data_IF_598320344883
#
_entry.id   IF_598320344883
#
_cell.length_a   1.000
_cell.length_b   1.000
_cell.length_c   1.000
_cell.angle_alpha   90.00
_cell.angle_beta   90.00
_cell.angle_gamma   90.00
#
_symmetry.space_group_name_H-M   'P 1'
#
loop_
_entity.id
_entity.type
_entity.pdbx_description
1 polymer ?
#
# COMPACT_ATOMS: atom_id res chain seq x y z
N UNK A 1 15.81 -8.85 2.60
CA UNK A 1 13.95 -8.92 1.45
C UNK A 1 12.78 -8.54 2.03
N UNK A 2 12.28 -7.53 1.09
CA UNK A 2 10.93 -6.98 1.82
C UNK A 2 9.62 -8.01 1.33
N UNK A 3 8.84 -8.39 2.29
CA UNK A 3 7.54 -9.35 1.65
C UNK A 3 6.49 -8.06 2.05
N UNK A 4 5.57 -8.59 0.91
CA UNK A 4 3.76 -7.63 0.71
C UNK A 4 3.60 -7.44 2.22
N UNK A 5 3.46 -8.99 3.14
CA UNK A 5 2.75 -8.11 4.37
C UNK A 5 3.81 -7.27 5.19
N UNK A 6 4.57 -7.13 4.77
CA UNK A 6 5.72 -5.91 6.02
C UNK A 6 5.61 -4.83 5.70
N UNK A 7 5.42 -4.72 3.95
CA UNK A 7 5.08 -3.03 3.26
C UNK A 7 3.29 -2.72 4.36
N UNK A 8 2.60 -3.70 3.88
CA UNK A 8 1.15 -3.70 4.01
C UNK A 8 1.12 -3.19 6.05
N UNK A 9 1.95 -3.94 6.82
CA UNK A 9 1.51 -3.47 7.96
C UNK A 9 2.42 -2.61 8.37
N UNK A 10 3.29 -1.54 7.76
CA UNK A 10 3.88 -0.99 7.59
C UNK A 10 2.77 0.43 7.35
N UNK A 11 2.68 0.09 6.73
CA UNK A 11 1.91 1.15 6.02
C UNK A 11 0.33 1.25 7.01
N UNK A 12 -0.11 0.50 7.65
CA UNK A 12 -1.37 0.50 8.46
C UNK A 12 -0.91 0.87 10.03
N UNK A 13 0.33 0.59 10.09
CA UNK A 13 0.46 1.07 11.54
C UNK A 13 0.79 2.39 11.83
N UNK A 14 1.27 3.11 10.64
CA UNK A 14 1.87 4.55 9.97
C UNK A 14 0.36 5.34 9.37
N UNK A 15 -0.77 4.81 8.92
CA UNK A 15 -1.22 5.42 8.53
C UNK A 15 -1.46 5.75 7.28
N UNK A 16 -0.25 5.30 6.71
CA UNK A 16 0.01 6.58 5.46
C UNK A 16 1.25 5.31 4.51
N UNK A 17 0.36 5.59 3.32
CA UNK A 17 1.20 4.76 2.11
C UNK A 17 2.44 5.39 1.45
N UNK A 18 3.26 5.56 1.34
CA UNK A 18 4.45 6.11 0.59
C UNK A 18 4.47 5.76 -0.70
N UNK A 19 5.02 6.66 -1.49
CA UNK A 19 5.19 6.34 -3.01
C UNK A 19 5.98 5.32 -3.25
N UNK A 20 7.36 5.37 -1.97
CA UNK A 20 8.01 4.10 -2.62
C UNK A 20 7.71 2.66 -2.37
N UNK A 21 6.37 2.91 -1.20
CA UNK A 21 6.14 1.73 -0.56
C UNK A 21 4.87 0.99 -1.99
N UNK A 22 4.19 1.98 -2.42
CA UNK A 22 3.65 1.70 -3.37
C UNK A 22 4.41 1.07 -4.44
N UNK A 23 5.42 1.53 -5.33
CA UNK A 23 5.90 1.17 -5.99
C UNK A 23 6.56 -0.42 -5.70
N UNK A 24 7.20 -0.43 -4.47
CA UNK A 24 7.63 -1.49 -3.99
C UNK A 24 6.48 -2.82 -3.88
N UNK A 25 5.77 -2.75 -3.37
CA UNK A 25 4.28 -3.68 -3.65
C UNK A 25 3.78 -3.74 -5.11
N UNK A 26 4.19 -2.63 -6.25
CA UNK A 26 3.50 -2.97 -7.51
C UNK A 26 5.29 -3.99 -7.52
N UNK A 27 6.00 -3.83 -7.68
CA UNK A 27 7.06 -4.81 -7.83
C UNK A 27 7.26 -6.32 -7.38
N UNK A 28 6.11 -6.15 -6.15
CA UNK A 28 6.54 -7.87 -5.07
C UNK A 28 4.98 -8.24 -5.54
N UNK A 29 4.19 -7.65 -6.80
CA UNK A 29 2.83 -8.29 -6.92
C UNK A 29 2.76 -8.72 -7.93
N UNK A 30 3.96 -8.60 -9.32
CA UNK A 30 4.76 -8.75 -10.56
C UNK A 30 5.81 -10.35 -10.05
N UNK A 31 5.98 -10.45 -8.91
CA UNK A 31 6.38 -12.04 -8.88
C UNK A 31 5.69 -12.83 -7.78
N UNK A 32 6.05 -14.04 -7.79
CA UNK A 32 5.46 -15.24 -6.90
C UNK A 32 4.87 -14.16 -5.55
N UNK A 33 3.83 -15.07 -4.94
CA UNK A 33 3.43 -14.33 -3.52
C UNK A 33 2.65 -15.36 -3.25
N UNK A 34 2.59 -15.78 -1.94
CA UNK A 34 1.83 -16.53 -0.75
C UNK A 34 0.63 -15.80 -1.21
N UNK A 35 -0.49 -16.25 -0.29
CA UNK A 35 -2.03 -16.37 -0.22
C UNK A 35 -2.40 -15.23 1.00
N UNK A 36 -1.09 -15.57 2.08
CA UNK A 36 -1.26 -14.31 3.27
C UNK A 36 -0.90 -13.16 2.64
N UNK A 37 0.17 -12.84 1.93
CA UNK A 37 0.41 -11.69 1.08
C UNK A 37 -0.23 -11.14 0.46
N UNK A 38 -0.80 -11.88 -0.69
CA UNK A 38 -2.25 -11.25 -1.75
C UNK A 38 -3.77 -10.72 0.28
N UNK A 39 -3.91 -11.27 1.03
CA UNK A 39 -4.92 -11.09 1.79
C UNK A 39 -4.43 -9.80 2.58
N UNK A 40 -2.92 -9.59 2.56
CA UNK A 40 -2.32 -8.25 3.87
C UNK A 40 -2.81 -7.27 2.65
N UNK A 41 -2.78 -7.17 1.61
CA UNK A 41 -2.54 -6.25 0.19
C UNK A 41 -4.34 -5.84 -0.01
N UNK A 42 -4.80 -6.97 0.09
CA UNK A 42 -6.40 -6.63 0.20
C UNK A 42 -6.76 -5.64 1.20
N UNK A 43 -6.50 -6.30 2.44
CA UNK A 43 -6.40 -5.48 3.65
C UNK A 43 -5.97 -4.20 3.49
N UNK A 44 -4.53 -3.66 3.31
CA UNK A 44 -4.43 -2.52 2.78
C UNK A 44 -5.40 -1.44 1.90
N UNK A 45 -6.19 -2.55 0.45
CA UNK A 45 -6.89 -1.71 -0.14
C UNK A 45 -8.05 -1.53 0.55
N UNK A 46 -8.83 -2.09 1.81
CA UNK A 46 -10.06 -1.80 2.02
C UNK A 46 -9.82 -0.77 3.20
N UNK A 47 -8.31 -0.83 3.96
CA UNK A 47 -7.75 0.77 4.62
C UNK A 47 -7.99 1.81 3.88
N UNK A 48 -7.36 1.86 2.70
CA UNK A 48 -7.53 2.70 2.00
C UNK A 48 -8.62 3.23 1.44
N UNK A 49 -9.56 2.27 1.14
CA UNK A 49 -10.87 3.06 1.06
C UNK A 49 -11.86 3.49 2.01
N UNK A 50 -11.70 2.62 3.33
CA UNK A 50 -12.18 3.46 4.13
C UNK A 50 -11.50 5.01 5.27
N UNK A 51 -10.61 5.05 4.15
CA UNK A 51 -9.29 6.42 4.69
C UNK A 51 -8.99 6.21 5.75
N UNK A 52 -8.50 4.62 6.48
CA UNK A 52 -7.71 4.48 7.54
C UNK A 52 -6.31 4.94 7.25
N UNK A 53 -5.84 4.45 5.58
CA UNK A 53 -4.92 4.49 5.27
C UNK A 53 -4.79 6.00 4.05
N UNK A 54 -3.77 6.59 3.89
CA UNK A 54 -3.79 7.68 3.03
C UNK A 54 -2.93 7.50 2.12
N UNK A 55 -2.90 7.35 0.40
CA UNK A 55 -2.20 7.27 -0.14
C UNK A 55 -1.44 8.25 -0.83
N UNK A 56 0.16 8.38 -0.56
CA UNK A 56 1.00 10.06 -1.10
C UNK A 56 0.69 10.46 -2.33
N UNK A 57 0.52 9.28 -3.24
CA UNK A 57 0.18 9.14 -4.13
C UNK A 57 -0.85 10.31 -4.97
N UNK A 58 -1.99 9.66 -4.03
CA UNK A 58 -3.06 10.23 -4.18
C UNK A 58 -3.82 11.93 -3.61
N UNK A 59 -2.90 12.07 -2.63
CA UNK A 59 -2.23 13.25 -1.86
C UNK A 59 -1.80 14.17 -2.94
N UNK A 60 -1.08 13.82 -3.46
CA UNK A 60 -0.22 14.99 -4.58
C UNK A 60 -0.93 15.17 -5.79
N UNK A 61 -1.86 13.77 -6.24
CA UNK A 61 -2.75 14.25 -7.43
C UNK A 61 -3.99 15.01 -6.99
N UNK A 62 -4.59 15.41 -5.86
CA UNK A 62 -5.66 15.78 -5.38
C UNK A 62 -4.89 16.92 -4.94
N UNK A 63 -3.85 17.45 -4.44
CA UNK A 63 -3.01 18.64 -5.04
C UNK A 63 -2.72 19.27 -6.22
N UNK A 64 -2.52 19.00 -7.07
CA UNK A 64 -2.17 19.70 -8.94
C UNK A 64 -3.69 19.08 -9.17
N UNK A 65 -4.81 19.17 -9.11
CA UNK A 65 -5.70 19.14 -9.40
C UNK A 65 -6.97 20.21 -9.37
N UNK A 66 -6.43 20.97 -8.38
CA UNK A 66 -6.87 22.47 -7.84
C UNK A 66 -6.01 23.54 -8.32
#
# INVERSE_FOLDING_TARGET
>A
MVLIREVVQQALSTGCLKIEAEEQLRKLLTTKYDREDFNAFMLLQEAALVGQVKQESRELLKCTQQ
#
